data_IF_584774166187
#
_entry.id   IF_584774166187
#
_cell.length_a   1.000
_cell.length_b   1.000
_cell.length_c   1.000
_cell.angle_alpha   90.00
_cell.angle_beta   90.00
_cell.angle_gamma   90.00
#
_symmetry.space_group_name_H-M   'P 1'
#
loop_
_entity.id
_entity.type
_entity.pdbx_description
1 polymer ?
#
# COMPACT_ATOMS: atom_id res chain seq x y z
N UNK A 1 11.19 -31.53 -5.98
CA UNK A 1 11.61 -30.91 -4.61
C UNK A 1 10.17 -29.76 -4.41
N UNK A 2 9.33 -29.12 -3.44
CA UNK A 2 8.22 -28.50 -3.34
C UNK A 2 8.73 -26.90 -3.84
N UNK A 3 8.43 -26.06 -4.58
CA UNK A 3 8.88 -24.71 -4.59
C UNK A 3 9.07 -24.09 -3.46
N UNK A 4 9.74 -23.50 -3.19
CA UNK A 4 9.61 -22.67 -1.75
C UNK A 4 8.97 -21.37 -2.36
N UNK A 5 7.98 -21.50 -1.42
CA UNK A 5 6.64 -20.50 -1.41
C UNK A 5 7.18 -19.02 -0.87
N UNK A 6 7.30 -17.83 -1.50
CA UNK A 6 7.71 -16.91 -1.07
C UNK A 6 7.12 -16.11 0.28
N UNK A 7 7.93 -15.33 0.79
CA UNK A 7 7.00 -14.43 1.71
C UNK A 7 6.51 -13.26 1.58
N UNK A 8 5.48 -13.03 2.10
CA UNK A 8 4.55 -11.59 1.70
C UNK A 8 5.01 -10.75 2.53
N UNK A 9 5.26 -9.41 2.43
CA UNK A 9 5.37 -8.55 3.48
C UNK A 9 4.16 -6.98 2.73
N UNK A 10 3.83 -6.81 4.09
CA UNK A 10 2.61 -5.85 3.67
C UNK A 10 3.35 -4.56 4.54
N UNK A 11 2.73 -3.49 4.16
CA UNK A 11 3.18 -2.06 4.12
C UNK A 11 1.44 -1.11 4.42
N UNK A 12 0.97 -0.88 4.98
CA UNK A 12 -0.52 -0.05 5.61
C UNK A 12 -0.15 1.34 4.84
N UNK A 13 -0.89 2.13 4.38
CA UNK A 13 -1.54 3.86 3.94
C UNK A 13 -1.28 4.39 5.41
N UNK A 14 -1.83 5.66 4.64
CA UNK A 14 -2.47 6.50 6.14
C UNK A 14 -3.73 6.28 6.60
N UNK A 15 -4.48 6.54 8.00
CA UNK A 15 -5.50 6.13 8.47
C UNK A 15 -5.92 4.43 8.21
N UNK A 16 -4.97 3.63 8.34
CA UNK A 16 -4.96 2.65 8.41
C UNK A 16 -4.01 1.60 9.39
N UNK A 17 -4.02 0.56 9.87
CA UNK A 17 -2.98 -0.07 10.12
C UNK A 17 -2.66 -1.33 9.74
N UNK A 18 -1.66 -2.35 9.92
CA UNK A 18 -1.90 -3.50 9.11
C UNK A 18 -3.13 -4.63 9.59
N UNK A 19 -4.08 -4.22 10.00
CA UNK A 19 -5.70 -4.82 9.92
C UNK A 19 -6.19 -4.66 9.04
N UNK A 20 -5.58 -3.27 8.13
CA UNK A 20 -6.43 -3.15 6.57
C UNK A 20 -6.40 -4.42 5.62
N UNK A 21 -5.14 -5.53 6.61
CA UNK A 21 -4.84 -7.08 5.26
C UNK A 21 -5.27 -8.00 5.63
N UNK A 22 -6.48 -8.07 6.66
CA UNK A 22 -6.50 -8.95 7.52
C UNK A 22 -7.43 -10.08 6.45
N UNK A 23 -8.59 -9.71 5.41
CA UNK A 23 -8.92 -10.69 4.70
C UNK A 23 -7.90 -10.96 3.75
N UNK A 24 -6.57 -10.95 3.38
CA UNK A 24 -5.56 -11.25 2.72
C UNK A 24 -4.78 -12.31 3.34
N UNK A 25 -4.47 -12.26 4.61
CA UNK A 25 -3.51 -12.94 5.69
C UNK A 25 -4.02 -14.60 5.59
N UNK A 26 -5.14 -14.71 6.37
CA UNK A 26 -5.10 -16.16 6.32
C UNK A 26 -5.03 -16.97 4.80
N UNK A 27 -6.14 -16.38 3.76
CA UNK A 27 -6.11 -17.10 2.87
C UNK A 27 -4.20 -17.64 2.21
N UNK A 28 -3.59 -16.36 2.23
CA UNK A 28 -1.82 -16.44 2.22
C UNK A 28 -0.82 -17.46 2.68
N UNK A 29 -1.45 -17.17 4.06
CA UNK A 29 -1.32 -18.29 4.79
C UNK A 29 -1.33 -19.70 4.82
N UNK A 30 -2.33 -20.37 4.43
CA UNK A 30 -2.88 -20.95 3.70
C UNK A 30 -2.43 -21.58 2.61
N UNK A 31 -2.51 -21.00 2.01
CA UNK A 31 -0.94 -21.70 0.47
C UNK A 31 0.26 -21.43 0.80
N UNK A 32 0.59 -21.15 1.94
CA UNK A 32 1.95 -21.75 2.15
C UNK A 32 2.88 -20.63 2.41
N UNK A 33 2.71 -19.41 2.41
CA UNK A 33 3.38 -18.27 2.35
C UNK A 33 3.17 -17.86 3.53
N UNK A 34 4.94 -17.34 3.96
CA UNK A 34 4.99 -16.57 5.63
C UNK A 34 4.69 -15.37 5.24
N UNK A 35 3.81 -14.54 6.16
CA UNK A 35 3.20 -13.88 5.46
C UNK A 35 3.23 -12.15 6.94
N UNK A 36 3.57 -11.08 7.31
CA UNK A 36 4.15 -10.17 8.30
C UNK A 36 3.58 -8.80 7.51
N UNK A 37 3.04 -8.42 8.49
CA UNK A 37 2.37 -6.89 8.28
C UNK A 37 3.60 -5.91 9.17
N UNK A 38 4.00 -4.82 8.33
CA UNK A 38 5.03 -3.78 9.05
C UNK A 38 3.89 -3.08 9.62
N UNK A 39 3.95 -2.21 10.90
CA UNK A 39 3.35 -1.59 11.61
C UNK A 39 4.21 -0.23 12.58
N UNK A 40 3.61 0.50 11.28
CA UNK A 40 4.77 1.85 11.37
C UNK A 40 3.73 3.62 11.77
N UNK A 41 4.65 4.05 12.54
CA UNK A 41 3.61 5.58 13.33
C UNK A 41 3.71 6.12 12.54
N UNK A 42 4.02 6.20 11.70
CA UNK A 42 3.64 7.32 10.25
C UNK A 42 4.33 9.03 11.28
N UNK A 43 5.83 8.89 11.24
CA UNK A 43 6.34 9.90 12.37
C UNK A 43 7.43 10.24 11.34
N UNK A 44 7.50 9.82 10.75
CA UNK A 44 9.04 9.50 9.15
C UNK A 44 9.16 9.24 8.66
N UNK A 45 9.28 9.40 7.24
CA UNK A 45 9.27 8.50 5.93
C UNK A 45 10.76 7.40 5.83
N UNK A 46 11.50 7.74 6.64
CA UNK A 46 12.48 6.84 7.59
C UNK A 46 12.65 5.91 8.46
N UNK A 47 11.64 6.44 9.67
CA UNK A 47 10.99 5.57 10.26
C UNK A 47 10.23 4.52 9.81
N UNK A 48 9.59 4.80 9.20
CA UNK A 48 8.02 4.01 8.55
C UNK A 48 9.02 3.00 7.33
N UNK A 49 10.09 3.15 6.74
CA UNK A 49 10.94 2.27 5.87
C UNK A 49 11.64 1.40 6.57
N UNK A 50 12.39 2.17 8.12
CA UNK A 50 12.91 1.13 8.76
C UNK A 50 11.74 -0.12 9.40
N UNK A 51 10.83 0.64 9.61
CA UNK A 51 9.66 -0.64 10.17
C UNK A 51 9.31 -1.87 9.08
N UNK A 52 9.39 -1.38 7.87
CA UNK A 52 9.10 -2.43 6.91
C UNK A 52 10.42 -3.04 6.57
N UNK A 53 11.19 -2.71 6.33
CA UNK A 53 12.72 -3.40 5.84
C UNK A 53 13.06 -4.30 7.46
N UNK A 54 12.41 -3.95 8.69
CA UNK A 54 12.81 -4.95 9.84
C UNK A 54 11.82 -5.81 9.54
N UNK A 55 11.12 -6.29 8.52
CA UNK A 55 10.30 -7.26 9.00
C UNK A 55 10.87 -8.60 7.53
N UNK A 56 11.25 -7.63 6.87
CA UNK A 56 12.45 -8.58 6.11
C UNK A 56 13.04 -9.70 6.99
N UNK A 57 13.54 -9.28 8.34
CA UNK A 57 14.73 -10.26 8.91
C UNK A 57 13.29 -11.25 9.64
N UNK A 58 12.32 -11.11 9.49
CA UNK A 58 11.49 -12.13 10.12
C UNK A 58 10.77 -13.07 8.95
N UNK A 59 11.25 -13.36 7.74
CA UNK A 59 10.74 -14.22 6.99
C UNK A 59 12.16 -14.69 6.57
N UNK A 60 11.87 -15.69 5.88
CA UNK A 60 13.14 -16.40 5.24
C UNK A 60 13.13 -17.10 3.87
N UNK A 61 12.01 -16.46 3.14
CA UNK A 61 12.20 -16.72 1.77
C UNK A 61 12.15 -15.01 0.92
N UNK A 62 12.24 -15.14 -0.36
CA UNK A 62 12.08 -14.28 -1.14
C UNK A 62 11.43 -13.37 -1.11
N UNK A 63 11.07 -12.05 -0.77
CA UNK A 63 9.64 -11.43 -0.50
C UNK A 63 9.15 -10.65 -1.56
N UNK A 64 7.50 -11.19 -1.83
CA UNK A 64 6.45 -10.02 -2.51
C UNK A 64 6.25 -8.41 -1.54
N UNK A 65 6.59 -7.21 -1.97
CA UNK A 65 6.07 -6.57 -0.67
C UNK A 65 5.00 -5.64 -1.44
N UNK A 66 4.16 -5.81 -0.66
CA UNK A 66 3.09 -5.49 -0.89
C UNK A 66 2.56 -4.30 -0.34
N UNK A 67 2.33 -2.96 -1.11
CA UNK A 67 1.87 -1.56 -0.21
C UNK A 67 1.04 -0.89 -1.10
N UNK A 68 -0.09 -0.37 0.28
CA UNK A 68 -1.27 -0.04 -0.20
C UNK A 68 -1.07 1.69 -0.04
N UNK A 69 -1.81 2.41 -0.17
CA UNK A 69 -1.95 3.89 -0.67
C UNK A 69 -0.11 4.58 -0.45
N UNK A 70 -0.34 5.10 0.70
CA UNK A 70 1.47 5.94 1.73
C UNK A 70 2.31 4.59 1.51
N UNK A 71 1.60 3.41 1.76
CA UNK A 71 2.56 2.13 1.67
C UNK A 71 3.64 1.73 0.54
N UNK A 72 3.04 2.60 -0.65
CA UNK A 72 3.58 2.43 -1.67
C UNK A 72 4.42 3.21 -2.03
N UNK A 73 4.75 4.35 -1.34
CA UNK A 73 6.13 4.71 -0.86
C UNK A 73 7.13 4.54 -0.48
N UNK A 74 6.54 3.82 0.77
CA UNK A 74 7.21 2.83 1.63
C UNK A 74 7.87 1.74 0.83
N UNK A 75 7.14 0.97 -0.19
CA UNK A 75 7.82 0.08 -0.84
C UNK A 75 8.24 0.38 -1.63
N UNK A 76 8.25 1.72 -2.31
CA UNK A 76 9.40 2.25 -3.52
C UNK A 76 10.77 2.29 -2.89
N UNK A 77 10.78 3.06 -1.56
CA UNK A 77 11.66 2.72 -0.79
C UNK A 77 12.50 1.35 -0.63
N UNK A 78 11.55 1.25 0.17
CA UNK A 78 12.11 -0.21 1.01
C UNK A 78 12.82 -1.62 -0.05
N UNK A 79 12.03 -1.50 -1.21
CA UNK A 79 11.79 -2.49 -2.14
C UNK A 79 13.38 -3.07 -3.03
N UNK A 80 14.10 -1.63 -2.64
CA UNK A 80 15.76 -1.44 -3.23
C UNK A 80 16.69 -2.83 -2.64
N UNK A 81 16.39 -3.28 -1.11
CA UNK A 81 16.85 -4.63 -0.90
C UNK A 81 16.80 -5.55 -1.69
N UNK A 82 17.74 -6.50 -1.94
CA UNK A 82 18.08 -7.51 -2.27
C UNK A 82 17.23 -8.83 -1.95
N UNK A 83 16.34 -9.00 -0.97
CA UNK A 83 15.31 -9.69 -0.22
C UNK A 83 14.05 -9.35 -1.25
N UNK A 84 13.97 -8.52 -1.77
CA UNK A 84 12.26 -8.05 -2.61
C UNK A 84 12.81 -8.51 -3.96
N UNK A 85 11.94 -9.39 -4.31
CA UNK A 85 11.67 -10.11 -5.72
C UNK A 85 10.01 -9.63 -6.47
N UNK A 86 9.73 -9.10 -5.71
CA UNK A 86 8.48 -8.35 -6.51
C UNK A 86 8.00 -7.45 -5.73
N UNK A 87 6.98 -5.93 -6.84
CA UNK A 87 6.33 -5.34 -5.82
C UNK A 87 4.88 -5.70 -6.44
N UNK A 88 3.86 -5.12 -5.25
CA UNK A 88 2.31 -4.70 -5.91
C UNK A 88 1.97 -3.60 -4.78
N UNK A 89 1.80 -2.61 -5.51
CA UNK A 89 0.93 -1.72 -5.77
C UNK A 89 -0.39 -1.87 -5.54
N UNK A 90 -1.26 -1.22 -4.16
CA UNK A 90 -2.83 -1.19 -4.19
C UNK A 90 -3.07 0.33 -3.69
N UNK A 91 -3.94 0.76 -4.81
CA UNK A 91 -4.21 2.29 -4.93
C UNK A 91 -3.09 3.25 -3.99
N UNK A 92 -1.87 3.14 -4.90
CA UNK A 92 -1.03 3.64 -3.97
C UNK A 92 -0.11 4.93 -5.05
N UNK A 93 0.55 5.10 -3.46
CA UNK A 93 1.66 6.30 -4.12
C UNK A 93 3.31 5.79 -4.90
N UNK A 94 3.80 6.28 -5.58
CA UNK A 94 4.97 5.11 -5.85
C UNK A 94 6.03 6.68 -6.28
N UNK A 95 6.51 7.96 -5.85
CA UNK A 95 7.33 8.83 -5.99
C UNK A 95 8.34 8.43 -6.64
N UNK A 96 9.10 9.07 -7.55
CA UNK A 96 10.25 8.75 -7.98
C UNK A 96 11.40 9.63 -7.46
N UNK A 97 12.84 9.40 -7.50
CA UNK A 97 13.74 10.28 -6.69
C UNK A 97 13.74 11.92 -6.52
N UNK A 98 12.94 12.32 -7.78
CA UNK A 98 12.59 13.56 -8.11
C UNK A 98 11.63 14.10 -6.91
N UNK A 99 10.87 13.55 -7.10
CA UNK A 99 9.58 13.28 -6.64
C UNK A 99 8.69 12.99 -5.13
N UNK A 100 7.90 13.63 -4.42
CA UNK A 100 7.08 13.51 -3.32
C UNK A 100 5.88 12.34 -3.38
N UNK A 101 5.48 12.24 -2.21
CA UNK A 101 3.92 11.75 -1.92
C UNK A 101 3.16 13.15 -2.28
N UNK A 102 3.27 14.04 -1.84
CA UNK A 102 2.55 15.38 -2.32
C UNK A 102 2.62 15.69 -3.33
N UNK A 103 4.32 16.23 -3.90
CA UNK A 103 3.90 16.17 -5.54
C UNK A 103 3.38 15.71 -6.56
N UNK A 104 3.09 14.10 -6.01
CA UNK A 104 2.90 13.30 -7.51
C UNK A 104 0.97 13.72 -7.17
N UNK A 105 0.59 13.66 -5.79
CA UNK A 105 -0.79 14.11 -5.71
C UNK A 105 -0.85 15.76 -6.33
N UNK A 106 -0.33 16.63 -6.19
CA UNK A 106 -0.20 18.08 -6.95
C UNK A 106 -0.47 17.83 -8.00
N UNK A 107 -0.29 17.18 -9.08
CA UNK A 107 -0.25 16.82 -10.52
C UNK A 107 -1.63 16.25 -10.83
N UNK A 108 -2.68 16.06 -9.66
CA UNK A 108 -4.22 15.80 -10.09
C UNK A 108 -4.81 16.37 -9.48
N UNK A 109 -6.50 16.59 -9.69
CA UNK A 109 -7.33 17.16 -8.65
C UNK A 109 -7.13 16.63 -7.57
N UNK A 110 -7.75 17.52 -6.69
CA UNK A 110 -7.86 17.66 -5.22
C UNK A 110 -8.99 16.69 -4.73
N UNK A 111 -8.76 15.09 -4.12
CA UNK A 111 -9.83 14.11 -3.76
C UNK A 111 -10.96 14.40 -2.43
N UNK A 112 -11.69 13.99 -2.51
CA UNK A 112 -12.67 14.46 -1.90
C UNK A 112 -12.56 14.23 -0.08
N UNK A 113 -11.20 13.44 0.22
CA UNK A 113 -11.28 13.05 1.24
C UNK A 113 -10.55 14.24 2.27
N UNK A 114 -10.09 15.19 1.41
CA UNK A 114 -9.09 16.17 1.98
C UNK A 114 -9.99 17.51 2.60
N UNK A 115 -10.96 17.19 2.46
CA UNK A 115 -12.29 18.27 2.87
C UNK A 115 -12.51 17.36 4.57
N UNK A 116 -12.22 16.62 4.68
CA UNK A 116 -12.92 15.73 5.50
C UNK A 116 -11.83 15.19 6.66
N UNK A 117 -10.30 15.69 6.62
CA UNK A 117 -9.11 15.89 7.72
C UNK A 117 -9.60 16.98 8.33
N UNK A 118 -8.93 16.60 9.36
CA UNK A 118 -8.48 17.64 10.79
C UNK A 118 -6.74 17.42 11.15
N UNK A 119 -6.46 18.53 11.57
CA UNK A 119 -5.24 18.48 12.43
C UNK A 119 -5.28 18.90 13.89
N UNK A 120 -5.15 18.09 14.83
CA UNK A 120 -5.41 18.00 15.57
C UNK A 120 -3.92 17.36 16.47
N UNK A 121 -3.55 17.54 17.72
CA UNK A 121 -2.43 17.16 18.62
C UNK A 121 -1.06 16.92 17.78
N UNK A 122 -0.89 17.86 16.47
CA UNK A 122 0.30 17.68 15.80
C UNK A 122 0.07 16.75 14.79
N UNK A 123 -0.90 15.79 14.12
CA UNK A 123 -1.24 14.74 13.33
C UNK A 123 -2.45 15.31 12.49
N UNK A 124 -2.47 14.51 11.83
CA UNK A 124 -3.71 14.81 10.71
C UNK A 124 -4.98 13.37 10.49
N UNK A 125 -5.66 13.75 11.16
CA UNK A 125 -6.68 13.03 11.32
C UNK A 125 -8.09 12.63 10.17
N UNK A 126 -8.57 11.43 10.23
CA UNK A 126 -9.49 11.50 9.25
C UNK A 126 -10.46 11.70 9.81
N UNK A 127 -11.95 12.57 10.00
CA UNK A 127 -13.10 12.64 10.64
C UNK A 127 -13.92 11.76 10.08
N UNK A 128 -14.71 10.98 10.89
CA UNK A 128 -16.04 10.46 11.01
C UNK A 128 -17.01 10.65 9.10
N UNK A 129 -16.64 11.93 8.80
CA UNK A 129 -17.37 12.21 7.56
C UNK A 129 -16.81 12.21 6.56
N UNK A 130 -14.65 11.16 6.91
CA UNK A 130 -14.06 11.50 5.42
C UNK A 130 -14.42 9.66 5.49
N UNK A 131 -14.97 9.23 6.34
CA UNK A 131 -14.79 7.71 5.81
C UNK A 131 -15.34 7.19 4.31
N UNK A 132 -16.74 7.92 4.21
CA UNK A 132 -17.40 7.31 2.91
C UNK A 132 -16.12 7.86 1.78
N UNK A 133 -15.65 8.45 2.04
CA UNK A 133 -14.54 8.96 0.92
C UNK A 133 -13.54 7.78 0.55
N UNK A 134 -13.09 7.07 1.89
CA UNK A 134 -11.85 6.06 2.14
C UNK A 134 -12.06 5.15 1.93
N UNK A 135 -13.35 4.50 2.48
CA UNK A 135 -13.94 3.03 2.40
C UNK A 135 -15.29 3.07 2.15
N UNK A 136 -16.50 3.81 1.63
CA UNK A 136 -17.71 4.07 1.43
C UNK A 136 -18.19 2.80 0.42
N UNK A 137 -17.08 1.71 -0.09
CA UNK A 137 -17.70 0.54 -0.77
C UNK A 137 -18.03 -0.76 0.40
N UNK A 138 -17.09 -0.39 1.81
CA UNK A 138 -17.81 -0.96 2.88
C UNK A 138 -19.28 -1.11 3.40
N UNK A 139 -19.39 -2.15 3.98
CA UNK A 139 -20.41 -2.14 4.80
C UNK A 139 -19.92 -1.01 6.34
N UNK A 140 -21.56 -0.41 6.85
CA UNK A 140 -21.34 0.82 8.04
C UNK A 140 -20.66 0.08 9.37
N UNK A 141 -19.98 -1.52 9.42
CA UNK A 141 -19.84 -1.85 10.46
C UNK A 141 -18.37 -1.88 10.00
N UNK A 142 -17.92 -2.29 9.22
CA UNK A 142 -16.63 -2.23 8.63
C UNK A 142 -15.71 -1.08 8.70
N UNK A 143 -16.89 -0.21 8.05
CA UNK A 143 -16.50 1.43 8.02
C UNK A 143 -15.74 1.82 9.31
N UNK A 144 -16.19 1.65 10.49
CA UNK A 144 -16.39 1.73 11.78
C UNK A 144 -14.93 1.11 12.23
N UNK A 145 -15.06 0.23 11.73
CA UNK A 145 -13.64 -0.61 12.35
C UNK A 145 -12.28 0.29 11.68
N UNK A 146 -12.69 0.58 10.30
CA UNK A 146 -11.45 1.84 9.88
C UNK A 146 -11.33 2.65 10.24
N UNK A 147 -12.48 3.32 10.89
CA UNK A 147 -11.84 4.68 11.28
C UNK A 147 -11.66 4.85 12.83
N UNK A 148 -11.76 3.74 13.27
CA UNK A 148 -11.45 3.32 14.60
C UNK A 148 -10.19 2.79 15.31
N UNK A 149 -9.57 2.10 13.95
CA UNK A 149 -8.01 1.55 14.05
C UNK A 149 -6.89 2.64 12.76
N UNK A 150 -7.42 4.12 12.65
CA UNK A 150 -6.65 4.92 12.21
C UNK A 150 -5.64 5.41 12.68
N UNK A 151 -4.38 5.05 11.64
CA UNK A 151 -3.28 5.33 12.05
C UNK A 151 -3.04 7.08 11.47
N UNK A 152 -2.96 8.12 12.56
CA UNK A 152 -2.77 9.49 11.89
C UNK A 152 -0.99 10.04 11.70
N UNK A 153 -0.78 10.32 10.54
CA UNK A 153 0.37 11.12 9.89
C UNK A 153 0.73 12.23 10.63
N UNK A 154 1.99 12.46 11.06
CA UNK A 154 2.53 13.74 10.72
C UNK A 154 2.00 14.59 9.49
N UNK A 155 2.12 15.76 9.87
CA UNK A 155 1.79 16.76 8.67
C UNK A 155 2.99 16.81 6.97
N UNK A 156 4.26 16.65 7.65
CA UNK A 156 5.46 16.82 7.03
C UNK A 156 5.56 15.45 5.99
N UNK A 157 5.02 14.45 6.94
CA UNK A 157 5.44 13.26 6.04
C UNK A 157 5.60 12.49 4.35
N UNK A 158 4.30 13.62 3.85
CA UNK A 158 4.11 14.03 2.51
C UNK A 158 5.05 14.35 1.58
N UNK A 159 6.18 14.99 2.46
CA UNK A 159 7.05 16.47 1.60
C UNK A 159 8.37 15.72 1.68
N UNK A 160 8.49 14.83 2.43
CA UNK A 160 9.76 13.79 2.41
C UNK A 160 10.43 13.03 1.10
N UNK A 161 11.21 12.98 0.36
CA UNK A 161 11.97 12.53 -0.37
C UNK A 161 12.10 10.75 -0.16
N UNK A 162 11.75 9.97 -1.51
CA UNK A 162 12.50 8.25 -1.47
C UNK A 162 13.92 9.01 -1.62
N UNK A 163 14.86 7.70 -1.33
CA UNK A 163 16.15 7.62 -1.32
C UNK A 163 16.44 6.54 -2.58
N UNK A 164 15.48 5.66 -2.53
CA UNK A 164 15.26 4.57 -3.81
C UNK A 164 14.03 4.48 -4.56
N UNK A 165 13.94 3.81 -5.58
CA UNK A 165 13.06 3.64 -6.72
C UNK A 165 13.40 2.14 -7.08
N UNK A 166 12.64 1.85 -6.27
CA UNK A 166 12.70 0.01 -6.54
C UNK A 166 11.85 -0.01 -7.89
N UNK A 167 10.91 0.26 -8.03
CA UNK A 167 10.17 -0.22 -9.43
C UNK A 167 10.48 0.15 -10.68
N UNK A 168 12.35 0.36 -10.65
CA UNK A 168 12.79 1.02 -11.78
C UNK A 168 13.43 -0.59 -12.16
N UNK A 169 13.76 -1.51 -11.35
CA UNK A 169 14.50 -2.50 -11.28
C UNK A 169 13.81 -3.96 -10.94
N UNK A 170 12.51 -3.51 -9.93
CA UNK A 170 11.81 -4.77 -9.47
C UNK A 170 10.41 -5.03 -10.55
N UNK A 171 10.08 -6.09 -11.09
CA UNK A 171 9.17 -6.74 -11.46
C UNK A 171 7.75 -5.93 -10.34
N UNK A 172 6.81 -5.59 -11.08
CA UNK A 172 5.78 -4.46 -10.71
C UNK A 172 4.34 -4.97 -10.89
N UNK A 173 3.48 -5.03 -10.23
CA UNK A 173 1.62 -5.07 -10.16
C UNK A 173 1.39 -4.03 -9.70
N UNK A 174 0.21 -3.45 -10.01
CA UNK A 174 -0.19 -2.67 -9.99
C UNK A 174 -2.15 -2.72 -10.01
N UNK A 175 -2.30 -2.84 -8.29
CA UNK A 175 -4.12 -2.55 -8.45
C UNK A 175 -4.38 -0.61 -8.24
N UNK A 176 -5.03 -0.20 -9.42
CA UNK A 176 -6.14 0.92 -9.64
C UNK A 176 -7.34 0.46 -9.08
N UNK A 177 -7.82 1.34 -8.56
CA UNK A 177 -8.93 1.72 -7.61
C UNK A 177 -9.74 2.94 -8.24
N UNK A 178 -10.71 2.63 -9.19
CA UNK A 178 -11.38 3.48 -10.39
C UNK A 178 -12.28 4.58 -9.90
N UNK A 179 -12.85 3.61 -8.17
CA UNK A 179 -13.79 4.60 -7.34
C UNK A 179 -13.03 6.03 -6.32
N UNK A 180 -11.80 5.42 -6.44
CA UNK A 180 -10.84 6.27 -5.36
C UNK A 180 -11.02 7.62 -5.35
N UNK A 181 -11.77 7.73 -3.89
CA UNK A 181 -11.71 9.53 -3.51
C UNK A 181 -10.73 9.92 -2.38
N UNK A 182 -9.52 9.20 -2.28
CA UNK A 182 -8.47 9.46 -1.67
C UNK A 182 -7.09 9.61 -2.55
N UNK A 183 -6.97 9.00 -3.01
CA UNK A 183 -5.92 9.13 -4.34
C UNK A 183 -6.69 9.25 -5.14
N UNK A 184 -6.15 10.17 -6.93
CA UNK A 184 -7.01 10.61 -7.53
C UNK A 184 -7.10 8.88 -8.57
N UNK A 185 -7.81 8.75 -9.12
CA UNK A 185 -7.70 7.08 -9.61
C UNK A 185 -6.62 7.56 -11.22
N UNK A 186 -6.65 8.29 -11.67
CA UNK A 186 -5.94 8.82 -12.66
C UNK A 186 -4.47 9.00 -12.34
N UNK A 187 -3.78 9.19 -10.99
CA UNK A 187 -2.30 9.57 -10.41
C UNK A 187 -2.19 7.92 -10.90
N UNK A 188 -3.11 6.87 -10.20
CA UNK A 188 -2.74 5.48 -10.01
C UNK A 188 -2.45 4.78 -11.15
N UNK A 189 -3.45 5.31 -12.87
CA UNK A 189 -3.34 4.85 -13.75
C UNK A 189 -1.77 5.35 -14.25
N UNK A 190 -1.40 6.41 -13.85
CA UNK A 190 -0.38 7.31 -14.55
C UNK A 190 0.75 6.80 -14.08
N UNK A 191 0.71 6.33 -12.45
CA UNK A 191 2.02 5.28 -11.87
C UNK A 191 2.24 4.18 -12.38
N UNK A 192 0.85 3.41 -12.52
CA UNK A 192 1.08 1.93 -12.84
C UNK A 192 1.78 1.87 -14.33
N UNK A 193 1.00 2.87 -15.18
CA UNK A 193 1.76 2.85 -16.74
C UNK A 193 3.29 3.24 -16.95
N UNK A 194 3.69 4.14 -15.99
CA UNK A 194 5.14 4.55 -15.84
C UNK A 194 5.86 3.89 -15.57
N UNK A 195 5.72 2.50 -14.33
CA UNK A 195 6.23 1.60 -14.19
C UNK A 195 6.76 0.47 -15.01
N UNK A 196 5.48 0.29 -16.22
CA UNK A 196 5.76 -0.58 -16.82
C UNK A 196 4.47 -1.72 -15.91
N UNK A 197 3.88 -1.71 -15.18
CA UNK A 197 3.73 -2.59 -13.94
C UNK A 197 2.21 -3.81 -14.55
N UNK A 198 2.13 -4.83 -14.60
CA UNK A 198 0.94 -5.28 -14.63
C UNK A 198 -0.30 -5.37 -13.91
N UNK A 199 -1.55 -4.42 -14.66
CA UNK A 199 -2.21 -3.80 -13.88
C UNK A 199 -3.99 -4.31 -13.97
N UNK A 200 -4.30 -4.10 -12.61
CA UNK A 200 -5.38 -4.55 -13.14
C UNK A 200 -6.09 -3.56 -12.20
N UNK A 201 -7.65 -2.98 -12.99
CA UNK A 201 -7.95 -2.12 -12.52
C UNK A 201 -9.46 -2.92 -11.48
N UNK A 202 -10.18 -2.45 -10.70
CA UNK A 202 -11.16 -2.53 -9.44
C UNK A 202 -11.97 -1.75 -9.33
N UNK A 203 -12.72 -1.83 -9.92
CA UNK A 203 -14.07 -0.94 -9.14
C UNK A 203 -14.39 -0.61 -8.18
N UNK A 204 -13.86 0.11 -7.40
CA UNK A 204 -13.54 0.60 -5.46
C UNK A 204 -13.13 1.48 -5.16
N UNK A 205 -13.68 1.48 -3.43
CA UNK A 205 -13.21 3.00 -3.12
C UNK A 205 -11.25 2.57 -2.64
N UNK A 206 -11.19 2.97 -2.03
CA UNK A 206 -9.66 3.60 -1.59
C UNK A 206 -9.32 2.21 -0.90
N UNK A 207 -10.09 1.14 -0.73
CA UNK A 207 -9.29 -0.23 0.06
C UNK A 207 -10.12 -1.29 -0.28
N UNK A 208 -9.53 -1.94 -1.47
CA UNK A 208 -9.68 -2.80 -2.56
C UNK A 208 -9.56 -3.91 -1.97
N UNK A 209 -8.36 -4.14 -0.81
CA UNK A 209 -7.80 -5.27 -0.37
C UNK A 209 -9.42 -5.60 0.58
N UNK A 210 -9.87 -4.72 1.00
CA UNK A 210 -11.04 -5.05 2.33
C UNK A 210 -12.58 -5.52 1.38
N UNK A 211 -12.85 -4.54 0.32
CA UNK A 211 -13.77 -4.67 -0.11
C UNK A 211 -14.03 -6.00 -1.60
N UNK A 212 -12.67 -6.29 -2.03
CA UNK A 212 -12.75 -6.92 -2.74
C UNK A 212 -11.31 -7.96 -2.67
N UNK A 213 -11.26 -8.45 -1.64
CA UNK A 213 -9.92 -9.40 -1.34
C UNK A 213 -9.45 -10.55 -2.22
N UNK A 214 -10.51 -11.02 -3.10
CA UNK A 214 -10.47 -12.15 -3.90
C UNK A 214 -9.66 -11.62 -5.08
N UNK A 215 -10.32 -10.68 -5.66
CA UNK A 215 -9.35 -10.16 -6.82
C UNK A 215 -8.03 -9.63 -6.31
N UNK A 216 -7.86 -8.48 -5.61
CA UNK A 216 -6.54 -8.59 -4.73
C UNK A 216 -5.46 -9.55 -4.38
N UNK A 217 -6.15 -10.86 -3.80
CA UNK A 217 -4.83 -12.08 -3.96
C UNK A 217 -4.91 -12.38 -4.92
N UNK A 218 -5.46 -12.63 -5.69
CA UNK A 218 -5.37 -13.15 -7.27
C UNK A 218 -3.94 -12.74 -7.89
N UNK A 219 -3.77 -10.90 -7.97
CA UNK A 219 -2.36 -10.22 -8.30
C UNK A 219 -1.40 -10.41 -7.09
N UNK A 220 -1.69 -10.81 -5.94
CA UNK A 220 -0.28 -11.17 -5.32
C UNK A 220 0.04 -12.30 -5.32
N UNK A 221 -0.73 -13.63 -5.46
CA UNK A 221 -0.86 -14.77 -6.18
C UNK A 221 0.06 -14.87 -7.47
N UNK A 222 -0.20 -13.95 -8.77
CA UNK A 222 0.03 -13.73 -9.64
C UNK A 222 1.53 -13.55 -9.49
N UNK A 223 1.83 -12.54 -8.86
CA UNK A 223 3.25 -11.70 -8.32
C UNK A 223 3.92 -12.67 -8.19
N UNK A 224 3.58 -13.44 -6.82
CA UNK A 224 4.56 -14.65 -5.68
C UNK A 224 4.83 -15.96 -6.62
N UNK A 225 3.98 -16.36 -7.89
CA UNK A 225 4.28 -17.19 -8.84
C UNK A 225 5.33 -16.25 -9.86
N UNK A 226 5.27 -15.75 -10.18
CA UNK A 226 6.11 -14.94 -11.43
C UNK A 226 7.48 -15.05 -10.65
N UNK A 227 7.82 -14.80 -9.63
CA UNK A 227 9.41 -14.81 -8.90
C UNK A 227 9.71 -15.83 -8.52
N UNK A 228 8.83 -17.02 -7.87
CA UNK A 228 9.28 -18.39 -7.70
C UNK A 228 10.54 -18.91 -8.72
N UNK A 229 11.38 -19.23 -8.20
CA UNK A 229 12.17 -19.82 -8.69
C UNK A 229 12.32 -21.81 -8.97
N UNK A 230 11.95 -21.96 -10.14
CA UNK A 230 12.61 -23.42 -10.08
C UNK A 230 13.19 -24.40 -9.48
#
# INVERSE_FOLDING_TARGET
MPKTKTSIVFAHGLWADGSCFSKLIPPLQADGHEVICSQHGLDSLKGDVECVTRCFGRVTTPVVLVGHSYGGTLITHAGVDERVAALVYIAALSPDQTETSQSQQQKFPVTNVFSHIEVADGRIWLKPSGIEHFAGDLPDTEQQVVWATQAAPVPDLFSQKVEGVAWKSKPSWYIVASEDRTVHPELERSAAKRMGATTVELRSSHVPMLSQPQAVLDVIRNAASAVQKS
#
